data_IF_960207210592
#
_entry.id   IF_960207210592
#
_cell.length_a   1.000
_cell.length_b   1.000
_cell.length_c   1.000
_cell.angle_alpha   90.00
_cell.angle_beta   90.00
_cell.angle_gamma   90.00
#
_symmetry.space_group_name_H-M   'P 1'
#
loop_
_entity.id
_entity.type
_entity.pdbx_description
1 polymer ?
#
# COMPACT_ATOMS: atom_id res chain seq x y z
N UNK A 1 0.82 -25.71 5.99
CA UNK A 1 0.25 -26.17 4.84
C UNK A 1 -1.04 -24.92 4.74
N UNK A 2 -2.05 -24.64 5.37
CA UNK A 2 -3.03 -23.59 4.77
C UNK A 2 -2.72 -22.52 3.99
N UNK A 3 -1.05 -21.89 4.29
CA UNK A 3 -0.76 -20.54 3.59
C UNK A 3 -0.40 -20.89 2.07
N UNK A 4 0.13 -22.17 1.84
CA UNK A 4 0.55 -22.41 0.67
C UNK A 4 -0.28 -22.05 -0.82
N UNK A 5 -1.60 -22.57 -1.16
CA UNK A 5 -2.08 -21.99 -2.68
C UNK A 5 -1.94 -20.23 -2.29
N UNK A 6 -1.89 -19.43 -1.36
CA UNK A 6 -1.58 -17.96 -1.48
C UNK A 6 -0.17 -17.42 -1.85
N UNK A 7 0.31 -18.18 -1.88
CA UNK A 7 2.15 -18.25 -2.33
C UNK A 7 2.15 -18.37 -3.51
N UNK A 8 1.32 -19.46 -3.93
CA UNK A 8 1.80 -20.20 -5.09
C UNK A 8 1.02 -19.06 -6.13
N UNK A 9 -0.54 -18.47 -5.76
CA UNK A 9 -0.55 -17.88 -6.52
C UNK A 9 -0.56 -16.36 -6.73
N UNK A 10 0.58 -16.28 -5.75
CA UNK A 10 1.32 -14.68 -5.46
C UNK A 10 2.41 -14.55 -6.69
N UNK A 11 2.94 -16.07 -6.76
CA UNK A 11 4.27 -16.38 -7.89
C UNK A 11 3.71 -16.03 -9.00
N UNK A 12 2.29 -17.17 -9.08
CA UNK A 12 2.51 -17.40 -10.55
C UNK A 12 1.92 -15.94 -10.99
N UNK A 13 0.78 -14.97 -10.24
CA UNK A 13 1.22 -13.61 -10.69
C UNK A 13 1.91 -12.48 -11.01
N UNK A 14 3.13 -13.39 -10.46
CA UNK A 14 3.95 -12.31 -10.52
C UNK A 14 4.27 -11.25 -9.41
N UNK A 15 3.75 -11.17 -8.17
CA UNK A 15 3.56 -10.60 -6.90
C UNK A 15 5.22 -10.89 -6.47
N UNK A 16 5.57 -9.38 -5.87
CA UNK A 16 6.73 -9.48 -5.02
C UNK A 16 6.61 -9.93 -3.25
N UNK A 17 5.59 -10.01 -3.28
CA UNK A 17 5.06 -10.49 -1.90
C UNK A 17 5.63 -11.39 -1.32
N UNK A 18 5.71 -12.52 -1.42
CA UNK A 18 6.70 -13.35 -0.80
C UNK A 18 8.21 -12.04 -0.67
N UNK A 19 8.66 -12.24 -1.58
CA UNK A 19 10.15 -11.13 -1.32
C UNK A 19 9.77 -9.94 -0.17
N UNK A 20 8.84 -9.75 -0.28
CA UNK A 20 8.30 -8.40 0.99
C UNK A 20 8.42 -9.34 2.41
N UNK A 21 7.31 -10.43 2.17
CA UNK A 21 7.53 -11.05 3.60
C UNK A 21 8.89 -11.64 4.01
N UNK A 22 9.52 -12.06 3.23
CA UNK A 22 10.85 -11.92 4.05
C UNK A 22 11.98 -10.56 3.94
N UNK A 23 11.03 -9.76 3.68
CA UNK A 23 12.73 -8.91 3.89
C UNK A 23 11.82 -8.33 5.24
N UNK A 24 11.05 -8.19 5.56
CA UNK A 24 10.25 -7.55 6.60
C UNK A 24 10.33 -8.21 7.75
N UNK A 25 10.27 -9.95 7.69
CA UNK A 25 10.78 -10.80 8.95
C UNK A 25 11.79 -10.98 8.98
N UNK A 26 12.88 -10.63 8.09
CA UNK A 26 14.48 -10.38 8.17
C UNK A 26 14.61 -9.35 8.92
N UNK A 27 14.02 -8.39 8.51
CA UNK A 27 14.14 -6.94 9.42
C UNK A 27 13.93 -6.64 10.88
N UNK A 28 12.71 -7.25 10.99
CA UNK A 28 11.93 -7.56 12.56
C UNK A 28 13.40 -8.26 13.19
N UNK A 29 13.75 -9.59 13.08
CA UNK A 29 14.63 -10.10 13.42
C UNK A 29 16.05 -9.46 14.03
N UNK A 30 16.05 -8.91 12.98
CA UNK A 30 17.82 -7.89 12.96
C UNK A 30 17.26 -6.75 14.15
N UNK A 31 16.24 -6.16 14.18
CA UNK A 31 15.63 -5.06 15.37
C UNK A 31 15.69 -5.85 17.10
N UNK A 32 15.31 -7.34 16.45
CA UNK A 32 14.97 -7.37 17.96
C UNK A 32 16.75 -8.29 18.43
N UNK A 33 17.38 -7.73 17.85
CA UNK A 33 18.83 -8.52 17.89
C UNK A 33 19.90 -7.47 18.27
N UNK A 34 19.09 -6.01 17.83
CA UNK A 34 19.77 -4.42 18.46
C UNK A 34 20.55 -4.42 16.91
N UNK A 35 20.08 -4.80 15.72
CA UNK A 35 21.08 -4.42 14.96
C UNK A 35 20.12 -3.19 13.92
N UNK A 36 20.08 -2.03 14.30
CA UNK A 36 18.50 -1.11 13.59
C UNK A 36 19.29 -0.94 12.94
N UNK A 37 20.65 -0.54 12.09
CA UNK A 37 20.81 0.07 10.88
C UNK A 37 20.08 -0.79 9.67
N UNK A 38 21.04 -2.27 9.62
CA UNK A 38 20.52 -3.28 9.25
C UNK A 38 18.84 -3.86 8.98
N UNK A 39 18.09 -3.60 9.83
CA UNK A 39 16.65 -3.61 10.08
C UNK A 39 15.50 -2.10 9.14
N UNK A 40 16.45 -1.48 9.09
CA UNK A 40 16.35 -0.42 8.88
C UNK A 40 16.37 -0.49 7.01
N UNK A 41 17.23 -0.67 6.79
CA UNK A 41 17.85 -0.90 5.40
C UNK A 41 17.24 -1.99 4.69
N UNK A 42 16.46 -2.90 5.56
CA UNK A 42 15.80 -3.91 4.39
C UNK A 42 14.59 -3.35 4.81
N UNK A 43 14.06 -2.76 5.78
CA UNK A 43 12.86 -2.00 5.61
C UNK A 43 12.48 -0.91 4.38
N UNK A 44 13.61 0.18 4.09
CA UNK A 44 13.74 0.77 2.94
C UNK A 44 13.90 0.13 2.08
N UNK A 45 14.24 -1.30 1.75
CA UNK A 45 14.56 -1.77 0.43
C UNK A 45 12.90 -2.66 0.12
N UNK A 46 12.20 -3.08 0.97
CA UNK A 46 10.96 -3.53 1.68
C UNK A 46 9.67 -2.48 0.72
N UNK A 47 10.02 -0.97 1.03
CA UNK A 47 9.09 0.36 1.24
C UNK A 47 9.47 0.39 -0.32
N UNK A 48 10.84 0.39 -1.09
CA UNK A 48 11.29 0.71 -2.22
C UNK A 48 10.58 -0.61 -3.41
N UNK A 49 10.23 -1.87 -2.80
CA UNK A 49 9.19 -2.67 -4.15
C UNK A 49 8.09 -2.50 -3.79
N UNK A 50 7.84 -1.50 -2.43
CA UNK A 50 6.00 -1.45 -2.27
C UNK A 50 6.08 -0.62 -1.38
N UNK A 51 5.00 0.05 -1.17
CA UNK A 51 4.83 1.26 -0.22
C UNK A 51 4.74 0.68 1.41
N UNK A 52 3.41 -0.62 1.19
CA UNK A 52 3.12 -0.96 2.63
C UNK A 52 4.10 -1.30 3.90
N UNK A 53 5.46 -1.62 3.24
CA UNK A 53 6.16 -1.54 4.49
C UNK A 53 6.45 -0.54 5.60
N UNK A 54 6.10 0.95 4.44
CA UNK A 54 6.53 1.95 5.24
C UNK A 54 5.69 2.13 6.80
N UNK A 55 4.76 1.37 6.90
CA UNK A 55 4.06 1.57 7.87
C UNK A 55 5.10 0.89 9.39
N UNK A 56 5.94 0.33 9.12
CA UNK A 56 6.86 -0.55 9.71
C UNK A 56 7.88 0.88 10.20
N UNK A 57 8.71 1.42 9.11
CA UNK A 57 9.13 2.80 9.17
C UNK A 57 8.86 3.48 10.08
N UNK A 58 6.75 3.87 9.63
CA UNK A 58 6.96 5.18 10.85
C UNK A 58 6.42 4.19 12.07
N UNK A 59 6.34 2.92 12.40
CA UNK A 59 6.76 2.99 13.96
C UNK A 59 8.25 2.48 14.26
N UNK A 60 8.87 2.46 13.50
CA UNK A 60 10.22 2.53 14.18
C UNK A 60 10.97 4.35 14.48
N UNK A 61 9.94 5.21 13.76
CA UNK A 61 10.12 6.62 13.98
C UNK A 61 9.32 6.61 15.39
N UNK A 62 8.11 6.29 15.50
CA UNK A 62 7.34 6.18 16.61
C UNK A 62 8.05 5.47 17.88
N UNK A 63 8.60 4.60 17.95
CA UNK A 63 9.77 4.30 18.83
C UNK A 63 11.06 4.58 18.82
N UNK A 64 11.09 6.33 18.29
CA UNK A 64 12.17 7.42 17.89
C UNK A 64 13.94 6.08 17.96
N UNK A 65 13.61 5.16 17.04
CA UNK A 65 14.48 4.23 16.41
C UNK A 65 15.28 5.16 15.67
N UNK A 66 16.12 6.14 15.40
CA UNK A 66 16.25 6.94 14.69
C UNK A 66 17.50 6.19 13.79
N UNK A 67 18.19 5.40 14.24
CA UNK A 67 19.15 4.54 13.36
C UNK A 67 18.44 3.83 12.23
N UNK A 68 17.57 3.19 12.48
CA UNK A 68 16.34 2.01 11.98
C UNK A 68 16.12 3.21 11.04
N UNK A 69 15.44 4.53 11.26
CA UNK A 69 14.60 5.50 10.34
C UNK A 69 15.64 5.75 9.04
N UNK A 70 16.94 6.40 9.66
CA UNK A 70 18.04 7.03 8.63
C UNK A 70 18.61 6.27 7.58
N UNK A 71 18.31 4.75 7.95
CA UNK A 71 18.91 3.57 7.20
C UNK A 71 18.18 3.12 6.22
N UNK A 72 16.82 3.46 6.52
CA UNK A 72 15.31 3.30 6.01
C UNK A 72 15.37 4.36 4.81
N UNK A 73 15.48 5.36 5.14
CA UNK A 73 15.66 6.37 4.23
C UNK A 73 16.64 7.00 3.28
N UNK A 74 18.17 6.28 3.92
CA UNK A 74 19.26 6.52 3.06
C UNK A 74 18.78 5.69 1.94
N UNK A 75 18.36 4.28 2.08
CA UNK A 75 18.33 3.04 1.13
C UNK A 75 17.10 3.64 0.06
N UNK A 76 15.56 4.36 0.83
CA UNK A 76 14.62 5.00 -0.25
C UNK A 76 15.34 5.70 -1.09
N UNK A 77 16.02 6.91 -0.54
CA UNK A 77 16.71 7.93 -1.05
C UNK A 77 17.74 7.03 -2.63
N UNK A 78 18.36 6.39 -2.26
CA UNK A 78 19.51 5.47 -2.93
C UNK A 78 18.33 5.28 -3.95
N UNK A 79 17.58 3.94 -3.76
CA UNK A 79 16.95 3.73 -4.65
C UNK A 79 15.59 4.41 -5.41
N UNK A 80 15.08 5.13 -4.64
CA UNK A 80 13.56 6.22 -5.47
C UNK A 80 14.13 7.30 -5.91
N UNK A 81 15.10 8.08 -5.74
CA UNK A 81 15.80 8.86 -6.05
C UNK A 81 16.69 9.13 -7.14
N UNK A 82 17.88 8.66 -6.25
CA UNK A 82 19.00 8.67 -7.10
C UNK A 82 19.61 7.79 -8.62
N UNK A 83 19.23 6.55 -8.21
CA UNK A 83 19.36 5.66 -9.00
C UNK A 83 18.44 6.10 -9.96
N UNK A 84 17.02 6.19 -10.13
CA UNK A 84 16.64 6.66 -11.53
C UNK A 84 16.89 8.15 -11.83
N UNK A 85 17.56 8.76 -11.21
CA UNK A 85 18.28 9.99 -11.98
C UNK A 85 19.08 10.11 -12.49
N UNK A 86 20.03 9.13 -12.11
CA UNK A 86 21.18 8.82 -12.68
C UNK A 86 21.40 8.25 -14.20
N UNK A 87 19.83 7.45 -14.13
CA UNK A 87 19.32 6.77 -15.64
C UNK A 87 18.63 7.20 -16.54
N UNK A 88 17.82 8.16 -15.91
CA UNK A 88 16.88 9.49 -16.43
C UNK A 88 17.23 10.34 -16.65
N UNK A 89 17.91 11.23 -15.96
CA UNK A 89 18.02 12.63 -15.78
C UNK A 89 17.02 12.80 -14.42
N UNK A 90 17.27 13.93 -13.60
CA UNK A 90 16.74 14.74 -12.84
C UNK A 90 15.49 15.09 -13.16
N UNK A 91 15.26 15.69 -14.26
CA UNK A 91 14.39 16.13 -14.35
C UNK A 91 13.13 15.26 -15.15
N UNK A 92 13.54 14.26 -16.04
CA UNK A 92 12.79 13.29 -16.31
C UNK A 92 12.08 12.23 -14.96
N UNK A 93 12.86 11.78 -13.77
CA UNK A 93 13.11 11.38 -12.79
C UNK A 93 11.76 11.99 -12.11
N UNK A 94 11.96 13.66 -11.86
CA UNK A 94 10.33 14.58 -11.44
C UNK A 94 9.70 14.29 -12.03
N UNK A 95 9.22 14.56 -13.43
CA UNK A 95 7.98 14.25 -14.30
C UNK A 95 7.33 13.24 -14.15
N UNK A 96 8.24 12.02 -13.84
CA UNK A 96 7.50 10.60 -13.88
C UNK A 96 6.98 10.45 -12.36
N UNK A 97 7.72 10.71 -11.16
CA UNK A 97 6.97 11.24 -9.58
C UNK A 97 5.94 11.80 -9.67
N UNK A 98 6.01 13.19 -10.54
CA UNK A 98 4.31 14.00 -10.31
C UNK A 98 3.56 13.54 -10.90
N UNK A 99 3.51 12.87 -12.03
CA UNK A 99 1.99 11.84 -13.22
C UNK A 99 1.95 10.71 -11.96
N UNK A 100 2.85 9.95 -11.22
CA UNK A 100 2.83 9.33 -10.44
C UNK A 100 2.33 9.75 -9.04
N UNK A 101 2.07 11.57 -8.58
CA UNK A 101 1.80 12.11 -7.49
C UNK A 101 0.38 12.22 -7.77
N UNK A 102 -0.01 12.41 -8.66
CA UNK A 102 -1.03 12.90 -9.44
C UNK A 102 -2.06 11.97 -9.60
N UNK A 103 -1.91 10.99 -10.33
CA UNK A 103 -2.64 9.82 -10.24
C UNK A 103 -2.99 8.81 -9.12
N UNK A 104 -1.61 8.25 -8.59
CA UNK A 104 -2.56 7.52 -7.48
C UNK A 104 -2.07 8.13 -6.63
N UNK A 105 -1.97 9.23 -5.98
CA UNK A 105 -2.52 9.97 -4.62
C UNK A 105 -3.51 11.05 -4.93
N UNK A 106 -3.62 11.74 -5.83
CA UNK A 106 -4.67 12.43 -5.94
C UNK A 106 -5.93 12.63 -6.08
N UNK A 107 -5.82 11.44 -7.42
CA UNK A 107 -7.05 10.64 -8.41
C UNK A 107 -7.61 9.64 -7.61
N UNK A 108 -7.04 9.35 -6.50
CA UNK A 108 -7.70 8.17 -5.68
C UNK A 108 -8.45 8.83 -4.68
N UNK A 109 -7.77 10.10 -4.20
CA UNK A 109 -8.36 10.97 -2.66
C UNK A 109 -8.91 11.24 -3.52
N UNK A 110 -9.54 12.20 -4.49
CA UNK A 110 -10.20 13.01 -5.13
C UNK A 110 -11.56 12.54 -5.84
N UNK A 111 -11.19 11.17 -5.43
CA UNK A 111 -12.87 10.50 -5.86
C UNK A 111 -12.85 10.00 -7.17
N UNK A 112 -11.99 10.29 -8.49
CA UNK A 112 -11.26 10.01 -9.76
C UNK A 112 -12.01 8.98 -10.16
N UNK A 113 -11.65 7.69 -9.34
CA UNK A 113 -11.31 6.69 -9.76
C UNK A 113 -12.70 5.75 -9.63
N UNK A 114 -13.50 6.42 -8.41
CA UNK A 114 -15.30 5.53 -8.32
C UNK A 114 -15.93 5.88 -9.97
N UNK A 115 -15.85 6.93 -10.24
CA UNK A 115 -16.16 6.41 -11.88
C UNK A 115 -15.39 5.84 -12.90
N UNK A 116 -14.37 5.71 -12.75
CA UNK A 116 -13.39 4.89 -14.10
C UNK A 116 -13.94 3.26 -13.72
N UNK A 117 -14.81 2.80 -12.70
CA UNK A 117 -15.12 1.26 -12.69
C UNK A 117 -13.35 0.73 -12.16
N UNK A 118 -12.54 1.21 -12.02
CA UNK A 118 -11.17 0.05 -11.49
C UNK A 118 -11.20 -0.06 -10.13
N UNK A 119 -12.02 1.15 -9.29
CA UNK A 119 -11.98 0.96 -7.74
C UNK A 119 -12.76 0.03 -7.64
N UNK A 120 -13.67 -0.18 -8.08
CA UNK A 120 -14.57 -1.32 -7.65
C UNK A 120 -14.47 -2.75 -8.24
N UNK A 121 -13.53 -3.08 -9.14
CA UNK A 121 -13.90 -4.53 -9.44
C UNK A 121 -13.35 -5.33 -7.82
N UNK A 122 -13.88 -6.61 -8.44
CA UNK A 122 -14.08 -7.78 -7.04
C UNK A 122 -12.85 -8.03 -6.68
N UNK A 123 -11.48 -8.24 -7.30
CA UNK A 123 -10.20 -8.34 -6.97
C UNK A 123 -9.36 -6.88 -6.13
N UNK A 124 -10.12 -5.85 -6.01
CA UNK A 124 -9.74 -4.75 -5.05
C UNK A 124 -10.09 -4.97 -4.12
N UNK A 125 -9.85 -5.44 -2.81
CA UNK A 125 -10.53 -5.45 -1.59
C UNK A 125 -10.00 -4.56 -0.37
N UNK A 126 -9.72 -3.83 -0.85
CA UNK A 126 -9.21 -2.46 -0.02
C UNK A 126 -10.95 -2.06 0.92
N UNK A 127 -10.99 -1.36 1.65
CA UNK A 127 -12.15 -0.97 2.42
C UNK A 127 -12.84 0.01 1.16
N UNK A 128 -12.05 1.20 1.15
CA UNK A 128 -13.04 1.81 -0.22
C UNK A 128 -13.98 1.14 -0.90
N UNK A 129 -12.52 0.08 -1.98
CA UNK A 129 -13.56 -0.51 -2.69
C UNK A 129 -14.67 -1.46 -2.52
N UNK A 130 -14.67 -2.29 -1.44
CA UNK A 130 -15.59 -3.29 -0.38
C UNK A 130 -16.59 -2.18 -0.28
N UNK A 131 -16.52 -0.99 0.52
CA UNK A 131 -17.65 -0.15 1.25
C UNK A 131 -18.36 0.27 -0.56
N UNK A 132 -17.83 0.57 -1.38
CA UNK A 132 -18.34 0.99 -2.71
C UNK A 132 -19.18 -0.05 -3.30
N UNK A 133 -18.58 -1.36 -3.73
CA UNK A 133 -19.45 -2.35 -4.24
C UNK A 133 -20.84 -2.87 -3.08
N UNK A 134 -20.27 -2.48 -1.80
CA UNK A 134 -21.57 -2.84 -1.13
C UNK A 134 -22.75 -2.18 -0.81
N UNK A 135 -22.38 -1.02 -1.06
CA UNK A 135 -23.20 0.67 -0.50
C UNK A 135 -23.70 0.97 -1.35
N UNK A 136 -23.07 0.74 -3.01
CA UNK A 136 -23.73 1.28 -3.94
C UNK A 136 -24.19 0.51 -4.95
N UNK A 137 -24.70 1.32 -6.00
CA UNK A 137 -24.99 0.27 -7.47
C UNK A 137 -23.81 0.46 -8.11
N UNK A 138 -22.76 0.43 -7.56
CA UNK A 138 -21.83 0.11 -8.61
C UNK A 138 -21.15 -1.21 -9.25
N UNK A 139 -20.89 -1.53 -10.39
CA UNK A 139 -20.86 -2.33 -10.88
C UNK A 139 -19.60 -3.37 -10.79
N UNK A 140 -19.38 -4.51 -10.09
CA UNK A 140 -17.85 -5.38 -9.11
C UNK A 140 -17.51 -6.25 -10.46
N UNK A 141 -17.83 -6.59 -11.63
CA UNK A 141 -17.75 -7.29 -12.88
C UNK A 141 -16.21 -7.06 -13.78
N UNK A 142 -15.71 -7.67 -14.28
CA UNK A 142 -14.78 -7.73 -15.59
C UNK A 142 -15.24 -6.91 -16.67
N UNK A 143 -14.14 -7.21 -17.71
CA UNK A 143 -15.08 -7.02 -19.33
C UNK A 143 -15.89 -8.09 -19.50
N UNK A 144 -15.59 -9.69 -18.98
CA UNK A 144 -16.30 -10.55 -19.49
C UNK A 144 -17.63 -10.94 -18.68
N UNK A 145 -17.69 -10.02 -17.78
CA UNK A 145 -19.48 -10.40 -17.06
C UNK A 145 -19.23 -9.13 -15.84
N UNK A 146 -20.25 -8.56 -15.99
CA UNK A 146 -20.62 -7.26 -14.72
C UNK A 146 -21.86 -8.01 -13.66
N UNK A 147 -21.70 -7.60 -12.71
CA UNK A 147 -22.57 -8.52 -11.30
C UNK A 147 -22.58 -6.80 -10.44
N UNK A 148 -23.84 -6.92 -9.66
CA UNK A 148 -23.73 -5.87 -8.73
C UNK A 148 -23.91 -7.37 -7.72
N UNK A 149 -23.12 -6.59 -6.06
CA UNK A 149 -23.13 -7.01 -5.01
C UNK A 149 -23.92 -6.36 -4.26
N UNK A 150 -24.65 -5.65 -4.01
CA UNK A 150 -24.98 -4.25 -3.56
C UNK A 150 -26.00 -5.15 -2.05
N UNK A 151 -25.93 -4.67 -1.04
CA UNK A 151 -26.68 -4.64 -0.30
C UNK A 151 -27.59 -3.36 0.37
N UNK A 152 -26.66 -2.41 -0.28
CA UNK A 152 -27.52 -0.79 -0.11
C UNK A 152 -27.50 0.15 -1.18
N UNK A 153 -28.17 1.03 -1.26
CA UNK A 153 -28.29 2.00 -2.82
C UNK A 153 -28.00 3.64 -2.11
N UNK A 154 -26.57 3.38 -1.49
CA UNK A 154 -26.17 5.07 -0.69
C UNK A 154 -25.50 5.94 -2.07
N UNK A 155 -25.60 7.06 -1.85
CA UNK A 155 -24.86 7.93 -2.70
C UNK A 155 -23.39 7.70 -2.19
N UNK A 156 -22.29 7.83 -3.38
CA UNK A 156 -21.38 7.46 -3.61
C UNK A 156 -20.60 8.43 -2.35
N UNK A 157 -21.01 9.52 -2.46
CA UNK A 157 -20.07 10.34 -0.66
C UNK A 157 -20.57 9.79 0.32
N UNK A 158 -21.76 9.26 0.13
CA UNK A 158 -21.96 8.60 1.88
C UNK A 158 -21.66 7.06 2.02
N UNK A 159 -20.87 6.50 0.91
CA UNK A 159 -20.35 5.22 1.02
C UNK A 159 -18.95 5.64 1.39
N UNK A 160 -18.30 6.71 0.62
CA UNK A 160 -17.14 7.19 1.24
C UNK A 160 -16.86 7.33 2.55
N UNK A 161 -17.81 8.30 3.14
CA UNK A 161 -18.46 8.59 4.49
C UNK A 161 -17.93 7.25 5.68
N UNK A 162 -18.67 6.25 5.07
CA UNK A 162 -18.60 5.45 5.65
C UNK A 162 -17.22 4.46 5.72
N UNK A 163 -16.39 4.25 4.18
CA UNK A 163 -15.34 3.79 4.10
C UNK A 163 -14.14 4.75 5.28
N UNK A 164 -13.85 6.44 4.76
CA UNK A 164 -13.22 6.38 5.95
C UNK A 164 -13.65 6.63 7.74
N UNK A 165 -14.61 6.42 8.07
CA UNK A 165 -15.18 6.02 9.35
C UNK A 165 -14.68 4.81 9.73
N UNK A 166 -15.03 3.19 8.97
CA UNK A 166 -14.27 2.62 9.04
C UNK A 166 -12.55 2.60 9.19
N UNK A 167 -12.00 3.33 8.07
CA UNK A 167 -10.31 3.46 8.02
C UNK A 167 -10.16 4.12 9.29
N UNK A 168 -10.98 5.25 9.85
CA UNK A 168 -10.49 6.01 11.32
C UNK A 168 -10.89 4.91 12.54
N UNK A 169 -11.39 3.97 12.46
CA UNK A 169 -11.62 3.18 13.40
C UNK A 169 -10.76 2.01 13.89
N UNK A 170 -10.31 1.75 12.65
CA UNK A 170 -9.15 0.93 12.52
C UNK A 170 -7.69 0.69 12.69
N UNK A 171 -7.68 2.95 12.40
CA UNK A 171 -6.21 3.37 12.78
C UNK A 171 -6.22 3.35 14.29
N UNK A 172 -7.82 3.83 15.16
CA UNK A 172 -7.72 4.00 16.48
C UNK A 172 -8.19 2.82 17.11
N UNK A 173 -7.98 1.56 16.92
CA UNK A 173 -7.97 0.16 17.68
C UNK A 173 -6.86 -0.35 17.03
N UNK A 174 -5.63 0.25 15.73
CA UNK A 174 -4.14 -0.12 15.89
C UNK A 174 -3.75 0.90 16.78
N UNK A 175 -3.74 2.14 17.05
CA UNK A 175 -3.12 2.94 17.97
C UNK A 175 -3.48 2.95 19.55
N UNK A 176 -4.62 2.37 20.06
CA UNK A 176 -5.01 1.94 21.12
C UNK A 176 -4.12 0.35 21.72
N UNK A 177 -3.75 -0.65 20.40
CA UNK A 177 -3.48 -1.72 21.09
C UNK A 177 -1.74 -1.62 20.49
N UNK A 178 -1.25 -0.62 20.92
CA UNK A 178 0.24 -0.34 21.00
C UNK A 178 0.26 1.02 21.79
#
# INVERSE_FOLDING_TARGET
ALGAPFWIDGLVMGQVNPVLVFLMTRALGLWAAGREVQAGALLGLAVALKVTPALLVLHAAWRLRGRAVGAALAVLLALAVLAPAAVWGPARTFEIYRGWADEALLGGVAGGDAASGRSVRFNNQSIPAWTARLLTEAEAGTRSGRFSVNVAALTPDAARAVSLGLLAILAAVLLAAW
#
